data_IF_975912470453
#
_entry.id   IF_975912470453
#
_cell.length_a   1.000
_cell.length_b   1.000
_cell.length_c   1.000
_cell.angle_alpha   90.00
_cell.angle_beta   90.00
_cell.angle_gamma   90.00
#
_symmetry.space_group_name_H-M   'P 1'
#
loop_
_entity.id
_entity.type
_entity.pdbx_description
1 polymer ?
#
# COMPACT_ATOMS: atom_id res chain seq x y z
N UNK A 1 10.28 -19.69 8.97
CA UNK A 1 8.70 -18.89 8.78
C UNK A 1 8.60 -17.49 8.73
N UNK A 2 9.48 -17.02 10.11
CA UNK A 2 9.15 -15.67 10.13
C UNK A 2 10.21 -14.70 9.23
N UNK A 3 11.31 -14.93 8.62
CA UNK A 3 12.26 -14.54 7.84
C UNK A 3 11.10 -14.21 6.25
N UNK A 4 10.59 -15.15 6.10
CA UNK A 4 9.95 -14.87 4.66
C UNK A 4 8.66 -13.59 4.88
N UNK A 5 8.15 -14.06 6.20
CA UNK A 5 7.08 -12.89 6.43
C UNK A 5 7.21 -12.03 6.74
N UNK A 6 8.90 -11.44 7.38
CA UNK A 6 9.29 -10.13 7.19
C UNK A 6 9.62 -9.55 6.01
N UNK A 7 9.98 -10.06 5.04
CA UNK A 7 10.53 -9.80 3.69
C UNK A 7 9.04 -9.43 3.05
N UNK A 8 8.05 -10.34 3.39
CA UNK A 8 6.98 -9.81 2.24
C UNK A 8 6.21 -8.68 3.26
N UNK A 9 5.92 -8.29 4.79
CA UNK A 9 5.86 -7.17 4.72
C UNK A 9 6.43 -5.84 4.60
N UNK A 10 7.98 -6.15 4.45
CA UNK A 10 8.75 -4.85 3.77
C UNK A 10 8.32 -4.55 2.45
N UNK A 11 8.25 -5.81 1.80
CA UNK A 11 8.38 -5.44 0.54
C UNK A 11 6.73 -4.63 0.48
N UNK A 12 5.74 -5.32 0.82
CA UNK A 12 4.45 -4.54 0.79
C UNK A 12 4.32 -3.16 2.01
N UNK A 13 5.35 -2.80 2.06
CA UNK A 13 5.43 -1.27 2.81
C UNK A 13 5.91 -0.68 2.12
N UNK A 14 7.18 -1.06 1.25
CA UNK A 14 7.24 -0.58 -0.09
C UNK A 14 6.64 0.00 -1.33
N UNK A 15 5.81 -0.81 -1.25
CA UNK A 15 4.66 -0.92 -2.38
C UNK A 15 3.64 0.33 -1.54
N UNK A 16 3.26 0.40 -0.22
CA UNK A 16 2.66 1.44 0.13
C UNK A 16 3.31 3.12 0.35
N UNK A 17 4.22 2.71 0.10
CA UNK A 17 5.33 3.59 0.77
C UNK A 17 5.87 5.20 -1.25
N UNK A 18 5.57 4.51 -2.12
CA UNK A 18 5.42 4.67 -3.72
C UNK A 18 4.55 5.97 -3.66
N UNK A 19 3.61 5.93 -3.36
CA UNK A 19 2.55 7.12 -3.27
C UNK A 19 3.01 8.29 -2.58
N UNK A 20 3.71 8.30 -1.69
CA UNK A 20 4.62 9.10 -0.38
C UNK A 20 5.55 9.72 -1.09
N UNK A 21 6.05 8.74 -1.78
CA UNK A 21 7.28 9.57 -2.75
C UNK A 21 6.69 10.48 -3.89
N UNK A 22 5.64 10.12 -4.52
CA UNK A 22 5.13 10.83 -5.66
C UNK A 22 4.32 12.38 -4.95
N UNK A 23 4.46 12.38 -3.61
CA UNK A 23 3.60 13.50 -3.31
C UNK A 23 4.84 14.35 -2.77
N UNK A 24 5.79 14.45 -2.82
CA UNK A 24 6.89 15.33 -3.03
C UNK A 24 7.80 15.69 -4.05
N UNK A 25 7.21 15.12 -5.40
CA UNK A 25 8.13 15.46 -6.67
C UNK A 25 7.02 16.22 -7.32
N UNK A 26 6.78 17.21 -7.25
CA UNK A 26 5.61 18.17 -7.84
C UNK A 26 5.87 18.09 -9.64
N UNK A 27 6.89 18.09 -9.79
CA UNK A 27 7.30 18.08 -11.26
C UNK A 27 6.95 16.79 -11.99
N UNK A 28 6.26 15.62 -11.14
CA UNK A 28 6.48 14.59 -11.57
C UNK A 28 4.71 13.98 -12.11
N UNK A 29 4.19 14.74 -11.70
CA UNK A 29 2.58 14.84 -11.26
C UNK A 29 1.78 14.88 -12.78
N UNK A 30 2.16 15.66 -13.53
CA UNK A 30 1.63 15.93 -14.88
C UNK A 30 1.89 15.06 -15.93
N UNK A 31 3.17 14.63 -15.67
CA UNK A 31 4.08 13.75 -16.35
C UNK A 31 3.56 12.11 -16.42
N UNK A 32 3.65 11.50 -14.80
CA UNK A 32 3.17 10.43 -14.27
C UNK A 32 1.56 9.75 -14.36
N UNK A 33 0.91 10.76 -14.14
CA UNK A 33 -0.69 10.73 -14.19
C UNK A 33 -0.96 10.88 -15.60
N UNK A 34 -0.56 11.78 -16.53
CA UNK A 34 -1.21 11.82 -17.93
C UNK A 34 -2.20 13.09 -17.67
N UNK A 35 -2.85 13.77 -16.61
CA UNK A 35 -3.59 14.55 -16.40
C UNK A 35 -3.02 16.41 -16.14
N UNK A 36 -3.71 17.04 -17.06
CA UNK A 36 -3.50 18.44 -15.84
C UNK A 36 -4.35 18.34 -14.97
N UNK A 37 -3.34 18.19 -13.10
CA UNK A 37 -4.37 18.51 -11.93
C UNK A 37 -5.58 19.57 -11.64
N UNK A 38 -6.73 19.12 -11.83
CA UNK A 38 -7.62 20.40 -12.54
C UNK A 38 -8.06 21.96 -11.87
N UNK A 39 -7.17 21.43 -10.32
CA UNK A 39 -7.29 23.00 -9.46
C UNK A 39 -6.05 22.09 -7.95
N UNK A 40 -5.61 22.78 -7.50
CA UNK A 40 -4.83 23.02 -6.30
C UNK A 40 -5.25 22.18 -4.86
N UNK A 41 -6.76 22.56 -5.54
CA UNK A 41 -7.22 21.45 -3.92
C UNK A 41 -7.51 19.84 -4.73
N UNK A 42 -7.35 19.26 -5.64
CA UNK A 42 -7.26 18.34 -6.02
C UNK A 42 -5.53 17.67 -5.77
N UNK A 43 -4.55 18.71 -5.91
CA UNK A 43 -3.22 18.22 -5.39
C UNK A 43 -2.71 18.22 -4.28
N UNK A 44 -3.49 19.13 -2.94
CA UNK A 44 -3.70 19.39 -1.95
C UNK A 44 -4.11 17.53 -1.68
N UNK A 45 -5.25 17.18 -2.01
CA UNK A 45 -6.07 16.08 -1.46
C UNK A 45 -5.10 14.64 -1.77
N UNK A 46 -4.46 14.45 -2.78
CA UNK A 46 -3.69 13.74 -3.34
C UNK A 46 -2.11 13.26 -2.54
N UNK A 47 -1.73 14.56 -2.33
CA UNK A 47 -0.82 14.70 -1.39
C UNK A 47 -0.70 14.09 -0.16
N UNK A 48 -2.17 14.93 0.55
CA UNK A 48 -2.25 14.48 2.17
C UNK A 48 -2.43 12.99 1.86
N UNK A 49 -3.33 11.97 0.95
CA UNK A 49 -3.37 11.16 0.65
C UNK A 49 -2.27 9.95 0.47
N UNK A 50 -1.40 10.75 -0.12
CA UNK A 50 0.25 10.29 -0.25
C UNK A 50 1.10 9.99 1.26
N UNK A 51 0.62 10.92 2.01
CA UNK A 51 1.38 11.18 3.09
C UNK A 51 0.73 10.25 4.12
N UNK A 52 -0.38 9.61 4.34
CA UNK A 52 -0.90 8.36 4.94
C UNK A 52 -0.64 7.13 4.31
N UNK A 53 -0.52 6.67 3.27
CA UNK A 53 0.13 6.06 2.24
C UNK A 53 1.41 5.93 2.74
N UNK A 54 2.82 6.72 3.19
CA UNK A 54 3.72 6.77 3.69
C UNK A 54 4.15 6.44 5.39
N UNK A 55 3.03 6.90 5.90
CA UNK A 55 2.64 6.65 7.53
C UNK A 55 2.66 4.51 7.39
N UNK A 56 1.44 4.62 6.84
CA UNK A 56 1.19 2.67 6.35
C UNK A 56 2.52 1.95 6.40
N UNK A 57 3.07 2.62 5.11
CA UNK A 57 4.44 1.79 4.79
C UNK A 57 5.45 1.99 5.58
N UNK A 58 5.66 2.58 6.10
CA UNK A 58 6.88 3.05 7.36
C UNK A 58 6.54 1.97 8.47
N UNK A 59 5.47 2.62 8.99
CA UNK A 59 4.82 1.25 10.04
C UNK A 59 5.16 0.16 9.50
N UNK A 60 4.36 -0.49 8.23
CA UNK A 60 4.81 -1.96 7.97
C UNK A 60 6.34 -2.33 7.97
N UNK A 61 7.41 -1.46 7.34
CA UNK A 61 8.69 -1.34 7.26
C UNK A 61 9.15 -1.43 8.55
N UNK A 62 8.64 -0.38 9.90
CA UNK A 62 9.45 -0.42 10.85
C UNK A 62 9.08 -1.62 11.84
N UNK A 63 7.60 -2.23 11.39
CA UNK A 63 7.10 -3.67 12.47
C UNK A 63 8.16 -4.61 11.53
N UNK A 64 8.41 -4.64 10.24
CA UNK A 64 9.19 -5.94 9.76
C UNK A 64 10.95 -5.72 10.24
N UNK A 65 11.67 -4.38 10.44
CA UNK A 65 12.67 -4.41 11.47
C UNK A 65 13.35 -4.65 12.48
N UNK A 66 11.58 -4.50 13.27
CA UNK A 66 12.07 -4.33 15.03
C UNK A 66 11.13 -5.57 15.70
N UNK A 67 10.69 -6.23 14.74
CA UNK A 67 10.11 -7.30 14.83
C UNK A 67 8.60 -7.34 15.46
N UNK A 68 8.31 -6.44 15.69
CA UNK A 68 7.14 -6.64 16.85
C UNK A 68 5.89 -5.74 15.95
N UNK A 69 4.82 -5.83 16.39
CA UNK A 69 3.60 -5.57 15.97
C UNK A 69 3.40 -5.57 14.41
N UNK A 70 3.99 -7.09 13.91
CA UNK A 70 3.38 -7.81 12.82
C UNK A 70 1.91 -7.68 12.73
N UNK A 71 0.77 -8.03 13.31
CA UNK A 71 -0.15 -8.13 13.31
C UNK A 71 -1.17 -7.08 13.00
N UNK A 72 -0.66 -5.89 13.79
CA UNK A 72 -1.21 -4.68 13.61
C UNK A 72 -0.84 -3.82 12.33
N UNK A 73 0.28 -4.06 11.67
CA UNK A 73 1.39 -3.61 10.93
C UNK A 73 0.60 -4.18 9.72
N UNK A 74 0.32 -5.53 9.43
CA UNK A 74 0.01 -6.38 8.21
C UNK A 74 -1.73 -5.77 8.10
N UNK A 75 -2.83 -6.25 8.91
CA UNK A 75 -4.06 -5.13 9.12
C UNK A 75 -4.03 -4.27 8.78
N UNK A 76 -3.56 -2.88 9.38
CA UNK A 76 -3.28 -1.79 8.82
C UNK A 76 -3.57 -1.65 6.99
N UNK A 77 -1.61 -2.13 6.81
CA UNK A 77 -1.57 -2.46 4.71
C UNK A 77 -2.65 -3.27 4.58
N UNK A 78 -3.29 -4.22 4.61
CA UNK A 78 -4.37 -4.72 4.39
C UNK A 78 -5.79 -3.74 4.10
N UNK A 79 -6.35 -3.23 4.77
CA UNK A 79 -7.37 -2.76 5.10
C UNK A 79 -6.87 -1.41 4.00
N UNK A 80 -5.96 -1.00 4.14
CA UNK A 80 -5.17 0.10 3.21
C UNK A 80 -4.89 -0.20 1.79
N UNK A 81 -4.75 -1.32 1.11
CA UNK A 81 -4.93 -2.12 -0.31
C UNK A 81 -6.20 -2.19 -0.58
N UNK A 82 -7.10 -2.83 0.15
CA UNK A 82 -8.40 -3.10 0.09
C UNK A 82 -9.03 -2.45 -0.23
N UNK A 83 -9.31 -1.45 0.72
CA UNK A 83 -10.36 0.03 0.52
C UNK A 83 -9.95 0.75 -0.83
N UNK A 84 -8.18 0.87 -1.21
CA UNK A 84 -8.18 1.38 -2.39
C UNK A 84 -8.80 0.56 -3.74
N UNK A 85 -8.65 -0.73 -3.86
CA UNK A 85 -9.30 -2.21 -4.52
C UNK A 85 -10.93 -1.78 -4.55
N UNK A 86 -11.71 -2.07 -3.52
CA UNK A 86 -12.94 -1.39 -3.19
C UNK A 86 -13.20 -0.03 -3.72
N UNK A 87 -12.44 0.53 -3.74
CA UNK A 87 -13.31 1.92 -3.98
C UNK A 87 -13.07 1.61 -5.83
N UNK A 88 -11.89 1.51 -6.26
CA UNK A 88 -11.45 1.63 -8.18
C UNK A 88 -13.13 0.69 -8.66
N UNK A 89 -13.59 -0.18 -7.98
CA UNK A 89 -14.26 -0.94 -8.27
C UNK A 89 -15.78 -0.30 -8.45
N UNK A 90 -16.17 0.52 -7.12
CA UNK A 90 -17.17 1.43 -7.12
C UNK A 90 -17.23 2.30 -7.64
N UNK A 91 -16.01 2.89 -8.18
CA UNK A 91 -16.12 4.09 -8.77
C UNK A 91 -16.52 3.96 -10.42
N UNK A 92 -15.35 2.83 -11.00
CA UNK A 92 -15.44 2.11 -12.32
C UNK A 92 -15.17 2.74 -13.60
N UNK A 93 -15.95 4.56 -13.61
CA UNK A 93 -16.11 5.06 -15.11
C UNK A 93 -15.03 5.53 -15.18
N UNK A 94 -14.41 6.25 -16.30
CA UNK A 94 -13.66 7.18 -16.83
C UNK A 94 -11.83 6.78 -16.05
N UNK A 95 -11.59 5.76 -14.95
CA UNK A 95 -10.14 6.08 -14.11
C UNK A 95 -9.11 5.96 -15.43
N UNK A 96 -7.85 6.54 -15.51
CA UNK A 96 -6.91 6.42 -15.71
C UNK A 96 -6.00 5.41 -15.92
N UNK A 97 -5.49 4.94 -16.55
CA UNK A 97 -4.70 3.87 -17.28
C UNK A 97 -3.50 3.54 -15.99
N UNK A 98 -2.76 4.66 -15.55
CA UNK A 98 -1.85 4.45 -14.54
C UNK A 98 -2.40 4.33 -13.10
N UNK A 99 -3.53 4.41 -12.75
CA UNK A 99 -4.60 4.50 -11.46
C UNK A 99 -4.96 2.73 -11.57
N UNK A 100 -5.29 2.05 -12.91
CA UNK A 100 -5.51 0.63 -12.99
C UNK A 100 -3.69 -0.11 -13.05
N UNK A 101 -2.50 0.39 -12.82
CA UNK A 101 -1.70 -0.08 -12.91
C UNK A 101 -1.61 -0.09 -11.11
N UNK A 102 -1.43 1.06 -10.92
CA UNK A 102 -1.64 1.24 -9.09
C UNK A 102 -2.35 0.37 -8.45
N UNK A 103 -3.36 -0.14 -9.12
CA UNK A 103 -4.84 -0.98 -8.65
C UNK A 103 -4.04 -2.68 -8.47
N UNK A 104 -3.69 -2.97 -9.91
CA UNK A 104 -3.26 -3.97 -10.00
C UNK A 104 -2.07 -4.25 -9.13
N UNK A 105 -1.00 -3.30 -8.62
CA UNK A 105 0.41 -3.73 -7.34
C UNK A 105 -0.15 -3.77 -6.27
N UNK A 106 -1.75 -3.20 -5.66
CA UNK A 106 -1.99 -3.57 -4.72
C UNK A 106 -2.52 -4.80 -4.68
N UNK A 107 -3.49 -4.80 -5.42
CA UNK A 107 -3.71 -6.22 -5.31
C UNK A 107 -3.25 -7.70 -5.73
N UNK A 108 -2.18 -7.22 -5.91
CA UNK A 108 -0.61 -8.36 -5.98
C UNK A 108 -0.23 -8.51 -4.43
N UNK A 109 0.23 -7.40 -4.10
CA UNK A 109 0.68 -7.18 -2.84
C UNK A 109 -0.07 -7.57 -1.32
N UNK A 110 -1.51 -7.35 -1.63
CA UNK A 110 -2.30 -7.75 -0.39
C UNK A 110 -2.33 -9.21 -0.75
N UNK A 111 -3.01 -9.90 -1.78
CA UNK A 111 -2.41 -11.25 -2.01
C UNK A 111 -1.70 -11.86 -1.15
N UNK A 112 -0.20 -11.57 -1.70
CA UNK A 112 0.85 -12.02 -1.18
C UNK A 112 0.90 -12.04 0.32
N UNK A 113 0.94 -10.69 1.04
CA UNK A 113 0.62 -10.30 2.36
C UNK A 113 -0.56 -11.56 3.09
N UNK A 114 -1.92 -11.53 2.63
CA UNK A 114 -2.45 -12.37 2.80
C UNK A 114 -2.24 -13.73 3.23
N UNK A 115 -1.59 -14.19 2.00
CA UNK A 115 -1.16 -15.80 2.21
C UNK A 115 0.42 -15.54 3.72
N UNK A 116 0.81 -14.87 3.50
CA UNK A 116 1.94 -14.66 4.46
C UNK A 116 1.74 -14.65 5.55
N UNK A 117 0.45 -13.84 6.12
CA UNK A 117 -0.19 -13.78 7.16
C UNK A 117 -0.75 -15.21 7.80
N UNK A 118 -1.35 -15.42 6.77
CA UNK A 118 -2.28 -17.05 7.11
C UNK A 118 -1.36 -18.19 7.06
N UNK A 119 0.23 -18.02 6.42
CA UNK A 119 1.48 -19.09 6.86
C UNK A 119 1.77 -19.01 8.33
N UNK A 120 2.02 -17.37 8.49
CA UNK A 120 2.47 -17.22 9.91
C UNK A 120 1.73 -17.69 11.25
N UNK A 121 0.47 -17.62 10.82
CA UNK A 121 -0.73 -17.89 11.71
C UNK A 121 -0.79 -19.26 11.89
N UNK A 122 -1.07 -19.72 10.70
CA UNK A 122 -0.60 -21.39 11.10
C UNK A 122 0.47 -22.22 11.49
N UNK A 123 1.43 -21.68 11.39
CA UNK A 123 2.93 -21.98 11.55
C UNK A 123 2.93 -21.61 13.12
N UNK A 124 2.40 -20.66 13.71
CA UNK A 124 2.11 -19.59 14.93
C UNK A 124 1.49 -20.69 15.70
N UNK A 125 0.03 -21.45 15.22
CA UNK A 125 -0.43 -22.49 16.20
C UNK A 125 -0.06 -23.24 16.16
N UNK A 126 0.97 -23.62 15.20
CA UNK A 126 1.63 -25.55 15.46
C UNK A 126 2.50 -25.55 16.30
N UNK A 127 2.88 -24.36 16.81
CA UNK A 127 3.99 -24.65 17.93
C UNK A 127 3.56 -24.08 19.07
N UNK A 128 2.17 -23.94 19.25
CA UNK A 128 1.47 -23.66 20.63
C UNK A 128 1.33 -24.88 21.04
#
# INVERSE_FOLDING_TARGET
>A
MELIYRVILFAAGIINLLPAVLAFFPGKIPNSYGIELPDANYELLLRHRAVLFGIIGGLMMFSAVTKKFYEIATVFGLISMTSFILLYFLIGKDINSELRKVMLIDMIAAAILLIGCIAFLLTSNSNR
#
